data_IF_412162595676
#
_entry.id   IF_412162595676
#
_cell.length_a   1.000
_cell.length_b   1.000
_cell.length_c   1.000
_cell.angle_alpha   90.00
_cell.angle_beta   90.00
_cell.angle_gamma   90.00
#
_symmetry.space_group_name_H-M   'P 1'
#
loop_
_entity.id
_entity.type
_entity.pdbx_description
1 polymer ?
#
# COMPACT_ATOMS: atom_id res chain seq x y z
N UNK A 1 14.33 -14.52 15.16
CA UNK A 1 12.63 -14.11 14.22
C UNK A 1 12.55 -13.19 15.03
N UNK A 2 12.42 -11.80 14.40
CA UNK A 2 12.41 -10.64 15.24
C UNK A 2 10.79 -10.51 15.44
N UNK A 3 10.76 -10.87 17.01
CA UNK A 3 9.47 -11.11 17.89
C UNK A 3 8.48 -9.86 17.52
N UNK A 4 8.78 -8.83 17.28
CA UNK A 4 8.08 -7.54 16.60
C UNK A 4 7.60 -7.55 15.39
N UNK A 5 7.96 -8.07 14.46
CA UNK A 5 6.96 -8.62 13.40
C UNK A 5 6.23 -9.58 13.81
N UNK A 6 5.92 -10.55 14.33
CA UNK A 6 5.44 -11.39 15.01
C UNK A 6 4.04 -10.31 15.23
N UNK A 7 4.04 -9.67 16.57
CA UNK A 7 3.25 -9.20 17.45
C UNK A 7 2.24 -8.23 16.49
N UNK A 8 3.37 -7.40 15.29
CA UNK A 8 2.51 -6.83 14.26
C UNK A 8 1.66 -7.50 13.45
N UNK A 9 2.34 -8.17 13.03
CA UNK A 9 1.16 -9.21 12.32
C UNK A 9 0.33 -9.79 12.85
N UNK A 10 0.32 -10.05 14.67
CA UNK A 10 -1.17 -10.75 15.10
C UNK A 10 -2.04 -10.15 14.99
N UNK A 11 -1.29 -8.31 15.56
CA UNK A 11 -2.59 -7.21 16.02
C UNK A 11 -3.46 -6.83 14.24
N UNK A 12 -2.41 -6.36 13.36
CA UNK A 12 -2.74 -6.27 11.68
C UNK A 12 -3.99 -7.46 11.13
N UNK A 13 -3.28 -8.89 11.05
CA UNK A 13 -3.72 -9.96 10.74
C UNK A 13 -5.12 -10.10 10.75
N UNK A 14 -6.04 -9.85 12.26
CA UNK A 14 -7.34 -10.13 12.17
C UNK A 14 -8.34 -8.92 11.13
N UNK A 15 -7.18 -8.25 11.10
CA UNK A 15 -8.16 -6.53 10.47
C UNK A 15 -8.01 -7.05 8.52
N UNK A 16 -6.99 -7.85 8.47
CA UNK A 16 -6.62 -7.98 7.19
C UNK A 16 -7.13 -9.15 6.40
N UNK A 17 -7.79 -10.00 7.83
CA UNK A 17 -8.18 -11.33 7.38
C UNK A 17 -9.80 -10.88 7.25
N UNK A 18 -10.54 -10.11 7.99
CA UNK A 18 -11.84 -9.68 7.67
C UNK A 18 -12.07 -8.86 6.65
N UNK A 19 -11.23 -8.16 6.28
CA UNK A 19 -11.07 -7.44 4.70
C UNK A 19 -10.29 -7.95 4.13
N UNK A 20 -10.18 -8.78 3.35
CA UNK A 20 -9.98 -9.61 2.02
C UNK A 20 -9.64 -8.55 0.95
N UNK A 21 -8.15 -7.45 0.69
CA UNK A 21 -7.97 -6.75 -0.30
C UNK A 21 -8.35 -5.83 0.18
N UNK A 22 -7.91 -5.10 1.68
CA UNK A 22 -7.49 -3.71 2.42
C UNK A 22 -6.60 -2.93 2.15
N UNK A 23 -5.09 -4.19 1.99
CA UNK A 23 -3.92 -3.98 1.44
C UNK A 23 -3.46 -3.44 -0.04
N UNK A 24 -4.35 -4.10 -0.52
CA UNK A 24 -4.61 -3.41 -2.32
C UNK A 24 -5.54 -2.45 -2.44
N UNK A 25 -6.25 -2.18 -1.83
CA UNK A 25 -7.62 -0.80 -1.75
C UNK A 25 -6.59 0.10 -1.21
N UNK A 26 -5.49 0.19 0.04
CA UNK A 26 -4.57 1.04 0.39
C UNK A 26 -3.45 1.41 -1.15
N UNK A 27 -2.69 0.03 -1.45
CA UNK A 27 -1.94 0.49 -2.88
C UNK A 27 -2.82 1.45 -3.99
N UNK A 28 -3.95 1.31 -4.45
CA UNK A 28 -4.66 1.83 -5.50
C UNK A 28 -4.88 3.56 -4.81
N UNK A 29 -4.98 3.69 -3.24
CA UNK A 29 -5.39 4.80 -2.89
C UNK A 29 -4.40 5.82 -3.13
N UNK A 30 -2.82 5.23 -3.01
CA UNK A 30 -1.73 5.60 -3.48
C UNK A 30 -1.52 5.94 -4.47
N UNK A 31 -2.20 4.92 -5.34
CA UNK A 31 -2.06 5.06 -6.85
C UNK A 31 -2.54 6.83 -7.09
N UNK A 32 -3.75 6.82 -6.78
CA UNK A 32 -4.87 7.67 -7.49
C UNK A 32 -4.23 9.23 -6.56
N UNK A 33 -3.37 9.28 -4.98
CA UNK A 33 -2.97 10.73 -4.67
C UNK A 33 -1.95 10.72 -5.60
N UNK A 34 -1.28 9.86 -5.93
CA UNK A 34 -0.07 10.22 -6.97
C UNK A 34 -0.95 11.14 -8.01
N UNK A 35 -1.66 10.57 -8.39
CA UNK A 35 -2.01 11.26 -10.00
C UNK A 35 -2.43 12.48 -9.83
N UNK A 36 -3.64 12.94 -8.29
CA UNK A 36 -3.96 13.95 -7.80
C UNK A 36 -2.89 14.85 -7.96
N UNK A 37 -1.77 14.24 -6.81
CA UNK A 37 -0.40 15.41 -6.43
C UNK A 37 0.27 15.61 -8.04
N UNK A 38 0.55 15.04 -9.14
CA UNK A 38 1.03 15.13 -10.27
C UNK A 38 0.41 16.20 -10.87
N UNK A 39 -1.31 16.02 -11.02
CA UNK A 39 -2.35 17.29 -11.54
C UNK A 39 -2.19 18.21 -11.00
N UNK A 40 -2.07 18.52 -9.54
CA UNK A 40 -2.35 19.43 -8.86
C UNK A 40 -1.12 20.65 -8.95
N UNK A 41 -0.29 19.92 -8.87
CA UNK A 41 1.53 20.60 -8.50
C UNK A 41 2.39 20.15 -9.78
N UNK A 42 2.88 21.60 -10.25
CA UNK A 42 3.92 21.26 -11.27
C UNK A 42 5.43 20.95 -11.52
N UNK A 43 5.87 20.54 -10.04
CA UNK A 43 7.17 20.12 -9.61
C UNK A 43 7.19 19.66 -8.28
N UNK A 44 8.55 18.91 -8.37
CA UNK A 44 8.56 18.60 -7.32
C UNK A 44 9.43 17.49 -6.96
N UNK A 45 10.00 16.62 -6.07
CA UNK A 45 10.88 15.33 -6.36
C UNK A 45 9.92 14.21 -6.19
N UNK A 46 8.88 14.55 -5.26
CA UNK A 46 7.90 12.98 -5.39
C UNK A 46 6.88 12.92 -6.45
N UNK A 47 6.54 13.99 -7.08
CA UNK A 47 5.98 13.96 -8.37
C UNK A 47 7.01 13.77 -9.81
N UNK A 48 8.01 14.23 -9.94
CA UNK A 48 9.17 13.41 -10.68
C UNK A 48 9.36 12.24 -10.48
N UNK A 49 9.19 11.83 -9.60
CA UNK A 49 9.97 10.29 -9.34
C UNK A 49 8.45 9.29 -9.86
N UNK A 50 7.52 10.03 -9.27
CA UNK A 50 6.41 9.19 -8.75
C UNK A 50 6.04 8.07 -7.70
N UNK A 51 6.27 8.82 -6.54
CA UNK A 51 7.38 7.83 -5.62
C UNK A 51 6.09 7.04 -5.31
N UNK A 52 5.07 7.65 -5.06
CA UNK A 52 3.73 7.33 -4.25
C UNK A 52 2.98 6.32 -5.32
N UNK A 53 3.20 6.56 -6.82
CA UNK A 53 2.94 5.52 -7.90
C UNK A 53 3.74 4.06 -7.34
N UNK A 54 5.07 4.25 -7.13
CA UNK A 54 5.60 3.18 -7.03
C UNK A 54 5.61 2.23 -5.79
N UNK A 55 5.73 3.03 -4.80
CA UNK A 55 5.31 2.09 -3.21
C UNK A 55 3.05 2.12 -3.48
N UNK A 56 2.45 2.80 -4.02
CA UNK A 56 1.21 2.06 -4.28
C UNK A 56 0.93 1.09 -4.90
N UNK A 57 2.04 0.37 -6.06
CA UNK A 57 1.39 -0.70 -6.81
C UNK A 57 2.27 -1.89 -5.87
N UNK A 58 3.64 -1.59 -5.10
CA UNK A 58 4.28 -2.31 -4.36
C UNK A 58 3.31 -2.87 -3.85
N UNK A 59 2.73 -2.14 -2.64
CA UNK A 59 1.53 -2.13 -1.49
C UNK A 59 0.65 -2.85 -2.01
N UNK A 60 0.01 -2.63 -3.53
CA UNK A 60 -1.25 -3.44 -4.29
C UNK A 60 -0.86 -4.95 -4.30
N UNK A 61 0.29 -4.83 -4.99
CA UNK A 61 0.74 -6.13 -5.23
C UNK A 61 0.91 -7.35 -4.02
N UNK A 62 1.75 -6.81 -3.29
CA UNK A 62 2.14 -7.71 -1.61
C UNK A 62 0.36 -7.49 -1.35
N UNK A 63 -0.30 -6.87 -1.28
CA UNK A 63 -1.43 -6.78 -0.65
C UNK A 63 -2.21 -7.89 -1.23
N UNK A 64 -2.41 -8.18 -2.45
CA UNK A 64 -2.66 -9.31 -3.66
C UNK A 64 -2.70 -10.51 -3.29
N UNK A 65 -1.31 -10.56 -3.28
CA UNK A 65 -0.73 -11.86 -2.80
C UNK A 65 -1.29 -12.35 -1.64
N UNK A 66 -0.94 -11.44 -0.28
CA UNK A 66 -1.37 -11.73 0.98
C UNK A 66 -3.06 -11.82 1.30
N UNK A 67 -3.49 -11.38 0.29
CA UNK A 67 -5.35 -11.62 -0.11
C UNK A 67 -5.35 -13.03 -0.47
N UNK A 68 -4.82 -13.62 -1.17
CA UNK A 68 -4.70 -15.12 -1.79
C UNK A 68 -4.17 -16.20 -0.90
N UNK A 69 -3.48 -15.62 -0.16
CA UNK A 69 -2.84 -16.62 0.20
C UNK A 69 -3.59 -16.77 2.38
N UNK A 70 -4.36 -16.20 2.48
CA UNK A 70 -5.29 -16.24 3.46
C UNK A 70 -6.64 -16.70 2.92
#
# INVERSE_FOLDING_TARGET
MTRWLSKFLDEVSPFLAARKGLLPLIGIGLIILNFILVSIFPSGFIIETNLFLHLGIIVALIGQMLAWAL
#
